data_IF_658517008656
#
_entry.id   IF_658517008656
#
_cell.length_a   1.000
_cell.length_b   1.000
_cell.length_c   1.000
_cell.angle_alpha   90.00
_cell.angle_beta   90.00
_cell.angle_gamma   90.00
#
_symmetry.space_group_name_H-M   'P 1'
#
loop_
_entity.id
_entity.type
_entity.pdbx_description
1 polymer ?
#
# COMPACT_ATOMS: atom_id res chain seq x y z
N UNK A 1 56.48 -15.71 33.59
CA UNK A 1 56.53 -14.57 32.48
C UNK A 1 54.96 -15.17 31.88
N UNK A 2 53.80 -14.95 32.43
CA UNK A 2 52.72 -15.12 31.63
C UNK A 2 52.42 -13.81 30.86
N UNK A 3 51.36 -13.86 29.80
CA UNK A 3 50.80 -13.43 28.41
C UNK A 3 49.45 -12.59 28.86
N UNK A 4 49.43 -11.94 27.66
CA UNK A 4 47.45 -11.42 27.23
C UNK A 4 47.22 -9.74 28.02
N UNK A 5 47.83 -8.87 27.20
CA UNK A 5 47.05 -7.84 26.77
C UNK A 5 45.84 -7.80 26.26
N UNK A 6 44.61 -7.35 26.60
CA UNK A 6 42.96 -7.72 25.92
C UNK A 6 42.46 -6.78 26.37
N UNK A 7 41.71 -6.01 25.04
CA UNK A 7 40.94 -5.14 25.12
C UNK A 7 40.15 -4.28 26.59
N UNK A 8 40.04 -2.53 25.34
CA UNK A 8 38.91 -2.48 25.38
C UNK A 8 39.18 -1.06 24.57
N UNK A 9 38.86 -1.07 23.43
CA UNK A 9 39.03 0.34 22.19
C UNK A 9 37.85 1.06 22.94
N UNK A 10 38.02 2.35 23.20
CA UNK A 10 36.91 3.50 23.57
C UNK A 10 35.49 3.31 23.15
N UNK A 11 34.86 3.83 23.25
CA UNK A 11 33.62 4.01 22.91
C UNK A 11 33.63 5.24 22.09
N UNK A 12 34.31 5.42 20.94
CA UNK A 12 33.56 6.57 20.06
C UNK A 12 32.73 6.91 19.30
N UNK A 13 31.88 8.55 19.94
CA UNK A 13 30.57 8.57 19.90
C UNK A 13 30.32 9.53 18.60
N UNK A 14 31.34 8.46 17.40
CA UNK A 14 31.21 9.53 16.49
C UNK A 14 31.13 8.84 14.96
N UNK A 15 30.02 7.40 15.17
CA UNK A 15 29.65 6.65 14.13
C UNK A 15 28.41 7.34 13.33
N UNK A 16 28.59 7.91 12.12
CA UNK A 16 27.11 7.95 11.44
C UNK A 16 26.66 7.31 10.65
N UNK A 17 26.86 6.21 11.28
CA UNK A 17 25.89 4.81 10.63
C UNK A 17 24.24 5.42 10.90
N UNK A 18 23.71 5.98 10.53
CA UNK A 18 22.11 5.99 9.96
C UNK A 18 21.99 5.69 8.61
N UNK A 19 22.50 4.47 8.11
CA UNK A 19 22.13 3.29 7.04
C UNK A 19 21.23 3.32 7.01
N UNK A 20 20.73 4.28 5.59
CA UNK A 20 19.49 4.10 4.87
C UNK A 20 19.03 2.74 4.85
N UNK A 21 18.26 2.37 5.83
CA UNK A 21 17.44 1.10 6.11
C UNK A 21 15.84 1.90 4.99
N UNK A 22 15.92 0.67 3.79
CA UNK A 22 15.14 1.34 3.12
C UNK A 22 13.75 0.50 3.35
N UNK A 23 12.85 1.84 4.09
CA UNK A 23 11.67 1.56 4.30
C UNK A 23 10.48 1.00 3.48
N UNK A 24 10.60 -0.54 3.70
CA UNK A 24 10.05 -1.54 1.99
C UNK A 24 8.92 -0.85 2.92
N UNK A 25 7.95 0.17 2.30
CA UNK A 25 7.01 0.44 1.65
C UNK A 25 6.22 -0.75 1.58
N UNK A 26 5.37 -1.92 1.84
CA UNK A 26 4.83 -3.09 2.27
C UNK A 26 3.80 -2.58 1.31
N UNK A 27 3.91 -2.51 -0.46
CA UNK A 27 2.56 -2.89 -0.99
C UNK A 27 1.88 -3.96 -1.37
N UNK A 28 0.91 -4.20 -1.30
CA UNK A 28 0.10 -5.48 -1.47
C UNK A 28 -0.97 -5.30 -2.56
N UNK A 29 -1.37 -6.31 -3.16
CA UNK A 29 -1.99 -6.35 -4.76
C UNK A 29 -3.38 -7.05 -4.40
N UNK A 30 -4.20 -6.54 -4.85
CA UNK A 30 -5.42 -7.79 -5.02
C UNK A 30 -5.97 -6.79 -6.36
N UNK A 31 -6.48 -8.30 -6.75
CA UNK A 31 -7.22 -8.54 -8.72
C UNK A 31 -8.51 -8.34 -8.04
N UNK A 32 -9.39 -8.03 -8.58
CA UNK A 32 -10.83 -7.91 -9.35
C UNK A 32 -10.69 -8.08 -11.01
N UNK A 33 -12.05 -9.28 -10.79
CA UNK A 33 -12.61 -9.40 -12.24
C UNK A 33 -14.16 -8.70 -12.42
N UNK A 34 -13.65 -7.91 -13.38
CA UNK A 34 -15.11 -6.74 -13.73
C UNK A 34 -15.19 -7.13 -15.18
N UNK A 35 -17.15 -6.44 -15.56
CA UNK A 35 -17.39 -6.73 -16.64
C UNK A 35 -17.29 -5.16 -17.16
N UNK A 36 -17.16 -5.10 -18.69
CA UNK A 36 -16.51 -3.54 -19.60
C UNK A 36 -18.11 -2.34 -18.54
N UNK A 37 -19.14 -3.21 -18.36
CA UNK A 37 -20.59 -2.25 -17.96
C UNK A 37 -20.06 -1.82 -15.95
N UNK A 38 -19.45 -2.52 -15.82
CA UNK A 38 -19.52 -2.18 -14.39
C UNK A 38 -17.59 -1.67 -13.65
N UNK A 39 -17.05 -1.72 -15.08
CA UNK A 39 -15.58 -1.44 -15.30
C UNK A 39 -15.26 0.32 -14.87
N UNK A 40 -16.41 1.30 -14.75
CA UNK A 40 -16.04 2.68 -14.80
C UNK A 40 -16.73 2.92 -13.38
N UNK A 41 -17.98 2.12 -13.44
CA UNK A 41 -17.97 2.49 -11.24
C UNK A 41 -17.34 2.00 -10.54
N UNK A 42 -16.38 0.73 -10.99
CA UNK A 42 -15.59 -0.09 -10.21
C UNK A 42 -14.37 0.96 -9.99
N UNK A 43 -13.80 1.68 -11.01
CA UNK A 43 -12.88 2.53 -10.92
C UNK A 43 -13.46 3.85 -10.27
N UNK A 44 -14.52 4.15 -10.51
CA UNK A 44 -14.59 5.91 -9.27
C UNK A 44 -15.01 4.98 -8.03
N UNK A 45 -15.58 3.83 -7.38
CA UNK A 45 -15.94 3.25 -6.34
C UNK A 45 -14.43 3.37 -5.98
N UNK A 46 -13.14 2.71 -6.41
CA UNK A 46 -11.71 2.51 -5.88
C UNK A 46 -11.08 3.99 -5.59
N UNK A 47 -11.66 4.73 -6.26
CA UNK A 47 -10.79 6.25 -5.95
C UNK A 47 -11.64 7.10 -5.17
N UNK A 48 -12.86 6.82 -4.96
CA UNK A 48 -13.24 7.67 -3.89
C UNK A 48 -13.08 6.55 -2.23
N UNK A 49 -12.51 5.34 -2.27
CA UNK A 49 -12.00 4.41 -1.29
C UNK A 49 -10.69 4.93 -0.90
N UNK A 50 -9.90 6.15 -1.47
CA UNK A 50 -8.72 6.54 -1.00
C UNK A 50 -7.78 5.73 -0.57
N UNK A 51 -7.81 4.60 -0.89
CA UNK A 51 -6.55 3.43 -0.19
C UNK A 51 -6.18 2.68 -1.43
N UNK A 52 -6.55 3.16 -2.66
CA UNK A 52 -5.88 2.74 -3.45
C UNK A 52 -4.75 3.81 -4.21
N UNK A 53 -3.82 3.38 -4.91
CA UNK A 53 -2.73 3.99 -5.17
C UNK A 53 -2.35 4.02 -6.90
N UNK A 54 -2.20 2.97 -7.60
CA UNK A 54 -2.30 2.50 -8.53
C UNK A 54 -3.14 0.85 -9.38
N UNK A 55 -4.18 1.62 -10.56
CA UNK A 55 -4.67 0.60 -10.78
C UNK A 55 -3.92 -0.17 -12.25
N UNK A 56 -3.82 -1.13 -12.94
CA UNK A 56 -3.35 -1.64 -13.42
C UNK A 56 -5.02 -2.80 -14.06
N UNK A 57 -5.13 -2.15 -15.38
CA UNK A 57 -5.84 -3.13 -16.00
C UNK A 57 -5.43 -4.00 -17.39
N UNK A 58 -5.53 -5.13 -17.13
CA UNK A 58 -5.08 -6.14 -17.43
C UNK A 58 -6.29 -7.04 -18.36
N UNK A 59 -5.86 -7.42 -19.38
CA UNK A 59 -7.12 -8.62 -20.66
C UNK A 59 -7.05 -9.96 -19.98
N UNK A 60 -8.02 -10.59 -19.82
CA UNK A 60 -8.27 -12.35 -19.20
C UNK A 60 -6.69 -12.86 -19.71
N UNK A 61 -6.26 -12.58 -20.97
CA UNK A 61 -5.12 -12.90 -21.66
C UNK A 61 -3.54 -12.39 -21.00
N UNK A 62 -3.70 -11.74 -19.98
CA UNK A 62 -2.53 -11.51 -19.28
C UNK A 62 -1.72 -9.44 -19.64
N UNK A 63 -2.49 -9.51 -21.24
CA UNK A 63 -1.63 -8.04 -22.05
C UNK A 63 -2.49 -6.95 -21.02
N UNK A 64 -1.44 -5.95 -20.35
CA UNK A 64 -1.62 -5.26 -19.81
C UNK A 64 -2.27 -3.88 -21.00
N UNK A 65 -3.44 -3.46 -20.56
CA UNK A 65 -4.50 -2.72 -21.18
C UNK A 65 -3.87 -1.00 -20.84
N UNK A 66 -4.16 -0.90 -19.47
CA UNK A 66 -3.72 0.15 -19.18
C UNK A 66 -3.07 0.42 -17.58
N UNK A 67 -2.61 1.12 -17.16
CA UNK A 67 -1.66 1.09 -15.97
C UNK A 67 -1.51 2.65 -15.38
N UNK A 68 -1.87 3.21 -14.42
CA UNK A 68 -2.10 4.23 -14.05
C UNK A 68 -2.44 4.85 -12.38
N UNK A 69 -1.58 5.65 -12.15
CA UNK A 69 -1.66 6.05 -10.45
C UNK A 69 -3.17 6.62 -10.13
N UNK A 70 -3.55 6.04 -9.49
CA UNK A 70 -5.36 6.57 -8.69
C UNK A 70 -4.81 7.77 -7.63
N UNK A 71 -5.00 8.95 -8.48
CA UNK A 71 -4.54 10.12 -7.54
C UNK A 71 -5.96 10.80 -6.70
N UNK A 72 -6.30 10.20 -5.57
CA UNK A 72 -7.37 10.48 -4.69
C UNK A 72 -7.80 11.88 -4.41
N UNK A 73 -6.61 12.79 -4.79
CA UNK A 73 -6.43 14.43 -4.79
C UNK A 73 -6.70 14.43 -5.93
N UNK A 74 -7.31 14.52 -6.81
CA UNK A 74 -7.85 14.78 -8.31
C UNK A 74 -10.00 14.29 -7.83
N UNK A 75 -10.41 13.49 -6.87
CA UNK A 75 -11.67 13.62 -6.91
C UNK A 75 -11.86 14.45 -5.69
N UNK A 76 -11.15 14.11 -4.31
CA UNK A 76 -11.90 14.90 -3.25
C UNK A 76 -11.62 16.50 -3.37
N UNK A 77 -10.74 16.95 -4.27
CA UNK A 77 -10.21 18.59 -4.06
C UNK A 77 -10.71 19.35 -5.46
N UNK A 78 -11.81 18.25 -5.60
CA UNK A 78 -12.74 19.22 -6.72
C UNK A 78 -12.11 18.94 -7.97
N UNK A 79 -11.11 18.30 -8.92
CA UNK A 79 -10.41 18.29 -9.24
C UNK A 79 -10.72 16.68 -10.82
N UNK A 80 -12.35 16.47 -10.31
CA UNK A 80 -12.76 15.99 -11.21
C UNK A 80 -12.62 15.64 -13.01
N UNK A 81 -12.22 17.31 -13.20
CA UNK A 81 -11.76 17.39 -14.90
C UNK A 81 -10.11 16.83 -14.47
N UNK A 82 -9.79 16.75 -14.05
CA UNK A 82 -8.47 15.97 -13.95
C UNK A 82 -8.68 14.66 -14.04
N UNK A 83 -9.69 13.99 -13.40
CA UNK A 83 -9.93 12.54 -13.49
C UNK A 83 -10.92 12.24 -14.78
N UNK A 84 -11.27 12.90 -14.90
CA UNK A 84 -12.19 13.10 -16.88
C UNK A 84 -11.46 12.30 -17.88
N UNK A 85 -9.97 13.09 -18.42
CA UNK A 85 -9.73 12.05 -19.82
C UNK A 85 -9.39 10.81 -19.15
N UNK A 86 -9.02 10.18 -17.65
CA UNK A 86 -8.60 9.46 -17.47
C UNK A 86 -10.16 8.63 -17.61
N UNK A 87 -11.38 8.86 -16.79
CA UNK A 87 -12.22 7.80 -16.51
C UNK A 87 -12.96 7.92 -18.08
N UNK A 88 -12.64 8.55 -19.07
CA UNK A 88 -13.08 8.72 -20.76
C UNK A 88 -12.27 7.76 -21.35
N UNK A 89 -10.89 7.35 -21.30
CA UNK A 89 -10.12 6.52 -21.93
C UNK A 89 -10.68 4.98 -21.38
N UNK A 90 -11.16 4.87 -20.05
CA UNK A 90 -11.98 3.37 -19.16
C UNK A 90 -12.80 3.55 -20.48
N UNK A 91 -14.01 4.71 -20.10
CA UNK A 91 -15.05 4.30 -20.59
C UNK A 91 -15.46 4.24 -22.28
N UNK A 92 -14.54 4.80 -23.17
CA UNK A 92 -14.59 4.21 -24.62
C UNK A 92 -14.21 2.84 -24.62
N UNK A 93 -12.77 2.29 -24.01
CA UNK A 93 -12.60 0.71 -23.73
C UNK A 93 -13.63 -0.13 -23.43
N UNK A 94 -14.57 0.40 -22.33
CA UNK A 94 -15.12 -0.41 -21.64
C UNK A 94 -16.30 -0.94 -22.68
N UNK A 95 -16.48 -0.17 -23.26
CA UNK A 95 -17.86 -0.85 -24.83
C UNK A 95 -17.59 -2.04 -25.33
N UNK A 96 -16.09 -2.30 -25.59
CA UNK A 96 -15.43 -3.10 -26.64
C UNK A 96 -14.96 -4.72 -25.39
N UNK A 97 -14.52 -3.94 -24.05
CA UNK A 97 -13.94 -5.31 -23.05
C UNK A 97 -15.36 -6.08 -22.78
N UNK A 98 -15.09 -7.56 -23.18
CA UNK A 98 -16.79 -8.33 -21.90
C UNK A 98 -16.44 -7.93 -20.53
N UNK A 99 -14.83 -8.43 -20.36
CA UNK A 99 -14.40 -8.85 -19.15
C UNK A 99 -12.81 -8.53 -19.02
N UNK A 100 -12.61 -7.66 -18.04
CA UNK A 100 -11.01 -7.29 -17.70
C UNK A 100 -10.96 -7.71 -16.30
N UNK A 101 -9.71 -7.47 -16.07
CA UNK A 101 -9.22 -7.79 -14.80
C UNK A 101 -8.17 -6.63 -13.95
N UNK A 102 -8.91 -5.99 -12.77
CA UNK A 102 -8.04 -5.05 -12.16
C UNK A 102 -6.94 -5.42 -11.32
N UNK A 103 -5.99 -5.15 -11.15
CA UNK A 103 -4.82 -5.33 -10.75
C UNK A 103 -4.90 -3.65 -9.84
N UNK A 104 -5.07 -3.95 -7.91
CA UNK A 104 -5.53 -3.02 -7.20
C UNK A 104 -3.92 -2.65 -6.80
N UNK A 105 -2.99 -2.00 -6.84
CA UNK A 105 -1.88 -1.87 -5.52
C UNK A 105 -2.52 -0.66 -4.75
N UNK A 106 -2.28 -0.86 -3.38
CA UNK A 106 -2.49 -0.23 -2.21
C UNK A 106 -1.14 -0.54 -1.33
N UNK A 107 -0.99 0.57 -0.28
CA UNK A 107 0.03 0.45 0.50
C UNK A 107 -0.22 -0.03 2.19
N UNK A 108 0.19 -1.00 2.12
CA UNK A 108 0.25 -1.00 4.13
C UNK A 108 0.01 -0.05 4.60
N UNK A 109 -0.77 0.70 5.60
CA UNK A 109 0.09 1.02 6.39
C UNK A 109 0.63 0.95 7.46
N UNK A 110 1.18 1.67 7.88
CA UNK A 110 2.35 1.04 9.20
C UNK A 110 1.45 0.23 10.20
N UNK A 111 1.50 -0.91 11.07
CA UNK A 111 0.99 -1.73 11.91
C UNK A 111 0.69 -0.55 12.87
N UNK A 112 -0.09 0.04 13.41
CA UNK A 112 -0.62 0.98 14.36
C UNK A 112 -0.59 -0.10 15.37
N UNK A 113 0.60 -0.21 16.20
CA UNK A 113 0.84 -1.19 17.42
C UNK A 113 0.16 -0.74 18.19
N UNK A 114 -1.31 -0.97 18.96
CA UNK A 114 -2.27 -0.97 19.69
C UNK A 114 -2.07 -2.49 20.38
N UNK A 115 -0.81 -2.72 21.16
CA UNK A 115 -0.74 -3.75 22.32
C UNK A 115 -0.13 -2.96 23.35
N UNK A 116 -0.34 -1.91 23.78
CA UNK A 116 -0.30 -2.10 25.47
C UNK A 116 -1.49 -1.14 26.24
N UNK A 117 -2.42 -2.56 25.70
CA UNK A 117 -3.68 -2.68 26.31
C UNK A 117 -4.35 -3.83 27.26
N UNK A 118 -3.04 -5.54 27.60
CA UNK A 118 -3.53 -6.23 27.92
C UNK A 118 -2.52 -6.51 28.67
N UNK A 119 -2.28 -6.03 29.71
CA UNK A 119 -1.68 -6.47 31.13
C UNK A 119 -2.39 -6.41 32.51
N UNK A 120 -3.73 -5.31 32.44
CA UNK A 120 -4.70 -5.66 33.03
C UNK A 120 -4.96 -7.32 33.65
N UNK A 121 -4.26 -8.10 34.15
CA UNK A 121 -4.94 -9.01 34.61
C UNK A 121 -5.30 -8.91 35.79
N UNK A 122 -6.48 -8.66 36.25
CA UNK A 122 -6.90 -8.39 37.64
C UNK A 122 -5.97 -9.89 38.61
N UNK A 123 -5.94 -8.82 40.29
CA UNK A 123 -5.97 -9.58 41.07
C UNK A 123 -6.48 -11.25 41.17
N UNK A 124 -5.18 -11.83 41.94
CA UNK A 124 -5.65 -12.54 43.35
C UNK A 124 -4.41 -12.75 43.78
N UNK A 125 -4.22 -13.30 45.09
CA UNK A 125 -3.19 -13.59 46.09
C UNK A 125 -3.46 -14.92 46.36
N UNK A 126 -2.94 -16.03 46.55
CA UNK A 126 -2.02 -16.38 48.27
C UNK A 126 -1.23 -16.96 48.13
N UNK A 127 -0.48 -17.00 48.94
CA UNK A 127 0.62 -17.45 49.86
C UNK A 127 2.60 -17.46 49.26
N UNK A 128 3.30 -16.91 50.13
CA UNK A 128 3.79 -17.64 51.22
C UNK A 128 4.24 -16.80 52.14
#
# INVERSE_FOLDING_TARGET
MKASQSRTDSPDASNPDHEKRPHHERTWTEEIEVTGEQLVATVKRLAAEGQVRRIRLTEPDGDIVLDMPLTIGAIAGGAIMLAAPLLAIIGALAVFVTKVRLEIVRDVPPPSGGTKADAASADDTPSI
#
